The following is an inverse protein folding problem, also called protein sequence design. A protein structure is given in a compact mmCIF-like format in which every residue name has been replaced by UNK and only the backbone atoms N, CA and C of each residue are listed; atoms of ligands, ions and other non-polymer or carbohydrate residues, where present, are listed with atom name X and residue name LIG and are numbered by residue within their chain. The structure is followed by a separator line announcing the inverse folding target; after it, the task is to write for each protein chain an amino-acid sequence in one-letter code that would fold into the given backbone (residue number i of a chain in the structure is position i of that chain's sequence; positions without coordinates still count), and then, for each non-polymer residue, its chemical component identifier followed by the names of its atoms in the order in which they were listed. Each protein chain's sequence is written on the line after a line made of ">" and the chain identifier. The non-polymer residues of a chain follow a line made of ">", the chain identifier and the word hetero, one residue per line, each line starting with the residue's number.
data_IF_141592897304
#
_entry.id   IF_141592897304
#
_cell.length_a   1.000
_cell.length_b   1.000
_cell.length_c   1.000
_cell.angle_alpha   90.00
_cell.angle_beta   90.00
_cell.angle_gamma   90.00
#
_symmetry.space_group_name_H-M   'P 1'
#
loop_
_entity.id
_entity.type
_entity.pdbx_description
1 polymer ?
#
# COMPACT_ATOMS: atom_id res chain seq x y z
N UNK A 1 -3.52 -8.05 -13.58
CA UNK A 1 -1.94 -8.21 -13.95
C UNK A 1 -1.08 -9.26 -13.32
N UNK A 2 -0.65 -10.03 -13.69
CA UNK A 2 0.28 -10.93 -13.06
C UNK A 2 1.33 -10.60 -12.14
N UNK A 3 1.80 -9.36 -12.55
CA UNK A 3 3.07 -8.86 -11.88
C UNK A 3 2.67 -7.42 -12.10
N UNK A 4 2.44 -6.74 -10.69
CA UNK A 4 2.90 -5.61 -10.06
C UNK A 4 4.14 -4.55 -9.69
N UNK A 5 4.85 -3.79 -10.85
CA UNK A 5 6.10 -2.82 -10.69
C UNK A 5 5.66 -2.11 -9.62
N UNK A 6 6.52 -1.83 -8.48
CA UNK A 6 5.77 -0.44 -7.61
C UNK A 6 7.60 0.45 -7.59
N UNK A 7 7.20 1.39 -8.42
CA UNK A 7 8.70 2.55 -8.71
C UNK A 7 8.76 3.17 -7.12
N UNK A 8 9.32 2.73 -5.66
CA UNK A 8 9.04 3.72 -5.04
C UNK A 8 10.48 4.35 -4.83
N UNK A 9 9.59 5.63 -4.49
CA UNK A 9 10.35 7.03 -4.57
C UNK A 9 9.46 8.39 -3.33
N UNK A 10 9.94 9.09 -2.87
CA UNK A 10 9.50 9.94 -1.99
C UNK A 10 8.28 10.45 -2.70
N UNK A 11 8.00 10.44 -3.64
CA UNK A 11 6.83 11.04 -4.63
C UNK A 11 5.08 9.31 -4.35
N UNK A 12 6.22 8.49 -5.00
CA UNK A 12 5.46 7.54 -4.56
C UNK A 12 4.86 7.63 -3.42
N UNK A 13 5.60 7.17 -2.34
CA UNK A 13 5.00 7.14 -1.04
C UNK A 13 4.45 8.36 -0.61
N UNK A 14 4.21 9.56 -1.02
CA UNK A 14 3.42 10.81 -0.62
C UNK A 14 1.67 10.41 -1.53
N UNK A 15 1.84 9.75 -2.43
CA UNK A 15 0.55 9.44 -3.19
C UNK A 15 -0.21 8.51 -2.95
N UNK A 16 -1.82 9.06 -2.39
CA UNK A 16 -2.55 8.43 -1.97
C UNK A 16 -3.27 7.90 -3.10
N UNK A 17 -3.30 8.30 -4.39
CA UNK A 17 -3.44 6.92 -5.04
C UNK A 17 -2.43 5.68 -5.71
N UNK A 18 -1.41 6.50 -5.97
CA UNK A 18 -0.46 5.44 -5.53
C UNK A 18 -0.43 3.93 -4.20
N UNK A 19 -0.87 4.86 -2.89
CA UNK A 19 -1.01 4.12 -2.08
C UNK A 19 -2.26 2.98 -2.14
N UNK A 20 -3.06 3.46 -2.54
CA UNK A 20 -4.69 2.64 -3.06
C UNK A 20 -4.09 1.51 -4.45
N UNK A 21 -3.73 2.39 -5.19
CA UNK A 21 -3.10 0.91 -6.36
C UNK A 21 -2.00 -0.28 -5.49
N UNK A 22 -0.93 0.21 -4.42
CA UNK A 22 -0.21 -0.79 -3.94
C UNK A 22 -1.21 -2.29 -3.14
N UNK A 23 -1.75 -0.91 -2.24
CA UNK A 23 -2.58 -1.47 -1.41
C UNK A 23 -3.52 -2.87 -1.66
N UNK A 24 -4.56 -2.22 -3.23
CA UNK A 24 -4.91 -2.85 -4.15
C UNK A 24 -4.16 -4.54 -4.47
N UNK A 25 -3.00 -4.10 -4.90
CA UNK A 25 -2.14 -5.05 -5.46
C UNK A 25 -1.77 -6.06 -4.39
N UNK A 26 -1.61 -5.54 -3.10
CA UNK A 26 -1.54 -6.37 -2.22
C UNK A 26 -2.80 -7.07 -1.35
N UNK A 27 -3.76 -6.82 -1.26
CA UNK A 27 -5.24 -7.41 -1.19
C UNK A 27 -5.24 -8.14 -2.49
N UNK A 28 -5.29 -7.71 -3.32
CA UNK A 28 -5.23 -9.14 -4.68
C UNK A 28 -4.13 -9.85 -4.96
N UNK A 29 -3.28 -10.50 -3.77
CA UNK A 29 -1.87 -11.29 -3.87
C UNK A 29 -1.38 -11.18 -4.96
N UNK A 30 -1.18 -9.86 -5.69
CA UNK A 30 -0.36 -9.84 -7.02
C UNK A 30 0.95 -10.40 -6.76
N UNK A 31 1.69 -10.55 -7.32
CA UNK A 31 3.29 -10.47 -7.72
C UNK A 31 3.90 -8.95 -7.47
N UNK A 32 4.16 -8.35 -6.65
CA UNK A 32 4.80 -7.18 -6.40
C UNK A 32 5.94 -7.43 -6.31
N UNK A 33 7.03 -6.45 -7.25
CA UNK A 33 8.50 -6.47 -7.59
C UNK A 33 8.54 -4.77 -6.92
N UNK A 34 9.27 -4.67 -6.36
CA UNK A 34 9.77 -3.12 -5.97
C UNK A 34 10.79 -2.68 -6.21
N UNK A 35 10.79 -1.45 -6.96
CA UNK A 35 11.76 -0.94 -7.48
C UNK A 35 12.29 0.09 -6.75
N UNK A 36 13.73 0.36 -6.82
CA UNK A 36 14.00 1.99 -6.19
C UNK A 36 14.55 2.70 -7.71
N UNK A 37 13.86 4.13 -8.13
CA UNK A 37 13.96 4.82 -8.66
C UNK A 37 14.21 6.43 -8.23
N UNK A 38 14.70 6.60 -7.19
CA UNK A 38 15.22 8.13 -6.36
C UNK A 38 16.40 7.39 -5.28
N UNK A 39 17.63 8.54 -5.84
CA UNK A 39 18.64 7.92 -5.36
C UNK A 39 18.65 8.31 -4.19
N UNK A 40 19.53 7.05 -3.37
CA UNK A 40 19.52 7.29 -1.62
C UNK A 40 18.33 6.88 -1.37
N UNK A 41 16.85 6.65 -1.83
CA UNK A 41 15.67 6.20 -0.83
C UNK A 41 16.00 4.78 -0.41
N UNK A 42 15.20 5.01 1.15
CA UNK A 42 15.02 4.23 1.77
C UNK A 42 13.30 4.01 2.09
N UNK A 43 12.81 2.97 1.37
CA UNK A 43 11.33 2.24 2.05
C UNK A 43 10.82 2.68 3.31
N UNK A 44 9.92 3.52 3.58
CA UNK A 44 10.06 3.23 5.29
C UNK A 44 8.65 3.49 5.52
N UNK A 45 7.55 3.39 6.18
CA UNK A 45 6.62 3.36 7.01
C UNK A 45 5.67 2.46 5.87
N UNK A 46 4.37 2.51 5.08
CA UNK A 46 3.57 2.00 4.19
C UNK A 46 4.22 1.23 3.24
N UNK A 47 5.16 2.00 2.72
CA UNK A 47 5.71 1.52 1.46
C UNK A 47 6.75 0.17 1.65
N UNK A 48 7.78 0.75 2.74
CA UNK A 48 9.14 -0.24 3.33
C UNK A 48 8.11 -1.87 3.95
N UNK A 49 6.84 -1.50 4.46
CA UNK A 49 6.08 -2.84 5.23
C UNK A 49 5.48 -3.36 4.11
N UNK A 50 5.18 -2.87 2.93
CA UNK A 50 4.43 -2.99 1.48
C UNK A 50 5.10 -4.03 0.68
N UNK A 51 6.40 -3.34 0.81
CA UNK A 51 8.06 -4.50 0.19
C UNK A 51 8.37 -5.55 0.96
N UNK A 52 8.21 -5.34 2.77
CA UNK A 52 8.63 -6.40 3.37
C UNK A 52 10.31 -6.67 3.07
N UNK A 53 10.50 -8.17 3.29
CA UNK A 53 11.73 -8.74 2.92
C UNK A 53 11.63 -9.10 1.37
N UNK A 54 10.87 -8.35 0.47
CA UNK A 54 11.31 -8.61 -0.79
C UNK A 54 12.77 -8.19 -1.50
N UNK A 55 13.15 -9.06 -2.47
CA UNK A 55 14.03 -8.01 -3.29
C UNK A 55 14.06 -6.68 -3.95
N UNK A 56 14.65 -5.81 -3.49
CA UNK A 56 14.50 -5.15 -4.87
C UNK A 56 15.53 -4.50 -5.80
N UNK A 57 14.91 -4.11 -6.63
CA UNK A 57 15.96 -3.84 -8.03
C UNK A 57 16.59 -2.30 -7.76
N UNK A 58 17.34 -1.87 -8.50
CA UNK A 58 17.60 -0.71 -8.32
C UNK A 58 17.87 -0.26 -9.53
N UNK A 59 17.29 1.24 -10.01
CA UNK A 59 17.52 1.96 -11.18
C UNK A 59 17.62 3.29 -10.52
N UNK A 60 17.77 3.51 -9.93
CA UNK A 60 17.80 5.19 -9.21
C UNK A 60 19.77 5.16 -9.74
N UNK A 61 20.25 6.63 -10.42
CA UNK A 61 21.26 7.48 -11.09
C UNK A 61 21.52 6.28 -11.37
N UNK A 62 21.32 4.81 -12.51
CA UNK A 62 21.13 4.04 -13.35
C UNK A 62 21.37 4.60 -14.42
N UNK A 63 22.62 4.74 -15.24
CA UNK A 63 22.76 4.82 -16.69
C UNK A 63 24.09 3.87 -17.63
N UNK A 64 23.70 3.57 -18.75
CA UNK A 64 24.50 2.73 -19.48
C UNK A 64 24.66 1.50 -19.09
N UNK A 65 25.38 1.11 -19.12
CA UNK A 65 25.95 -0.31 -18.93
C UNK A 65 24.93 -0.73 -17.74
N UNK A 66 25.16 0.31 -16.59
CA UNK A 66 24.14 0.07 -15.37
C UNK A 66 22.71 -0.15 -15.31
N UNK A 67 22.16 0.49 -16.27
CA UNK A 67 20.92 0.67 -16.38
C UNK A 67 20.62 -0.87 -17.06
N UNK A 68 21.39 -1.55 -18.30
CA UNK A 68 21.59 -2.87 -18.35
C UNK A 68 21.78 -3.96 -17.09
N UNK A 69 22.32 -3.10 -16.63
CA UNK A 69 22.74 -4.60 -15.10
C UNK A 69 21.68 -4.56 -14.70
N UNK A 70 20.70 -3.43 -14.01
CA UNK A 70 19.31 -3.38 -13.63
C UNK A 70 18.38 -4.43 -14.09
N UNK A 71 18.08 -3.58 -15.59
CA UNK A 71 17.18 -4.32 -16.26
C UNK A 71 17.43 -6.13 -16.22
N UNK A 72 18.31 -6.42 -16.49
CA UNK A 72 18.87 -7.90 -15.97
C UNK A 72 18.40 -8.10 -14.86
N UNK A 73 18.52 -7.56 -13.70
CA UNK A 73 18.50 -8.07 -12.53
C UNK A 73 16.33 -8.22 -12.32
N UNK A 74 16.21 -7.10 -12.67
CA UNK A 74 14.56 -7.43 -12.87
C UNK A 74 14.19 -8.55 -13.55
N UNK A 75 14.53 -8.65 -14.84
CA UNK A 75 13.93 -9.90 -15.44
C UNK A 75 14.13 -11.19 -15.11
N UNK A 76 15.39 -11.15 -14.03
CA UNK A 76 15.65 -12.34 -12.85
C UNK A 76 14.67 -12.73 -11.99
N UNK A 77 13.71 -11.40 -11.37
CA UNK A 77 13.48 -11.44 -10.10
C UNK A 77 12.27 -11.82 -11.13
N UNK A 78 11.34 -11.05 -12.38
CA UNK A 78 10.55 -11.61 -12.85
C UNK A 78 10.43 -13.21 -13.34
N UNK A 79 11.41 -13.97 -13.65
CA UNK A 79 11.40 -15.25 -13.80
C UNK A 79 11.01 -16.12 -12.38
N UNK A 80 12.22 -16.06 -11.32
CA UNK A 80 11.41 -16.16 -9.90
C UNK A 80 10.67 -16.11 -9.47
N UNK A 81 9.80 -15.31 -10.01
CA UNK A 81 8.48 -15.29 -9.11
C UNK A 81 7.48 -16.04 -10.27
N UNK A 82 7.84 -16.46 -11.46
CA UNK A 82 6.93 -17.00 -12.73
C UNK A 82 6.81 -16.21 -13.95
N UNK A 83 7.91 -15.52 -14.13
CA UNK A 83 7.81 -15.27 -15.57
C UNK A 83 7.93 -16.22 -16.91
N UNK A 84 8.22 -17.20 -16.72
CA UNK A 84 8.27 -18.36 -17.67
C UNK A 84 6.84 -19.36 -17.89
N UNK A 85 6.41 -19.16 -16.89
CA UNK A 85 4.66 -19.91 -16.88
C UNK A 85 4.53 -20.09 -18.47
N UNK A 86 4.89 -19.95 -19.25
CA UNK A 86 3.94 -20.05 -20.53
C UNK A 86 4.66 -20.81 -21.72
N UNK A 87 4.70 -22.21 -21.09
CA UNK A 87 4.83 -23.28 -22.15
C UNK A 87 4.68 -24.73 -21.88
N UNK A 88 4.26 -25.65 -21.92
CA UNK A 88 4.17 -26.99 -21.76
C UNK A 88 4.27 -27.78 -20.67
N UNK A 89 3.63 -28.82 -20.35
CA UNK A 89 3.17 -29.76 -19.41
C UNK A 89 4.59 -30.76 -19.28
N UNK A 90 4.65 -30.70 -17.98
CA UNK A 90 5.29 -32.42 -17.56
C UNK A 90 6.20 -32.14 -16.37
N UNK A 91 5.71 -33.59 -15.88
CA UNK A 91 6.45 -33.95 -14.34
C UNK A 91 7.57 -33.62 -13.46
N UNK A 92 7.31 -33.39 -12.02
CA UNK A 92 8.26 -33.42 -10.92
C UNK A 92 9.68 -33.64 -10.99
N UNK A 93 10.32 -33.19 -9.94
CA UNK A 93 11.02 -33.29 -9.01
C UNK A 93 11.23 -33.01 -7.59
N UNK A 94 11.16 -33.91 -6.72
CA UNK A 94 11.14 -33.39 -5.44
C UNK A 94 12.76 -33.28 -4.46
N UNK A 95 12.75 -32.22 -3.76
CA UNK A 95 13.84 -32.59 -2.69
C UNK A 95 13.30 -31.64 -1.55
N UNK A 96 12.51 -31.28 -0.10
CA UNK A 96 12.76 -32.39 0.34
C UNK A 96 14.12 -32.95 1.03
N UNK A 97 15.11 -32.31 2.37
CA UNK A 97 13.92 -32.39 3.72
C UNK A 97 14.46 -31.52 4.60
N UNK A 98 14.63 -30.84 5.71
CA UNK A 98 14.37 -31.19 7.05
C UNK A 98 13.77 -30.70 7.90
N UNK A 99 12.35 -31.42 8.44
CA UNK A 99 11.77 -32.04 9.88
C UNK A 99 12.66 -30.92 10.86
N UNK A 100 11.92 -30.59 12.10
CA UNK A 100 11.04 -30.94 12.71
C UNK A 100 9.73 -30.54 13.76
N UNK A 101 8.91 -30.28 13.93
CA UNK A 101 7.66 -31.59 13.91
C UNK A 101 6.99 -31.19 15.57
N UNK A 102 5.48 -30.82 15.68
CA UNK A 102 4.58 -31.50 16.41
C UNK A 102 3.68 -31.63 15.54
N UNK A 103 3.15 -32.74 15.66
CA UNK A 103 2.22 -33.76 15.14
C UNK A 103 1.43 -34.31 16.00
N UNK A 104 -0.21 -34.35 16.38
CA UNK A 104 -0.81 -35.03 15.26
C UNK A 104 -2.29 -34.50 15.73
N UNK A 105 -3.85 -34.67 15.40
CA UNK A 105 -4.84 -34.97 13.53
C UNK A 105 -5.86 -34.32 14.42
N UNK A 106 -7.34 -34.54 13.45
CA UNK A 106 -7.87 -35.39 12.23
C UNK A 106 -9.07 -35.02 12.03
N UNK A 107 -9.31 -35.16 11.02
CA UNK A 107 -9.20 -34.87 9.42
C UNK A 107 -10.41 -33.88 8.39
N UNK A 108 -10.48 -33.97 7.17
CA UNK A 108 -11.52 -33.56 6.15
C UNK A 108 -12.50 -34.47 6.21
N UNK A 109 -14.17 -34.17 5.79
CA UNK A 109 -14.30 -33.21 4.64
C UNK A 109 -15.15 -32.29 4.48
N UNK A 110 -14.99 -31.56 3.72
CA UNK A 110 -15.85 -30.41 2.98
C UNK A 110 -17.56 -30.35 2.78
N UNK A 111 -18.28 -29.61 3.35
CA UNK A 111 -19.73 -29.13 3.36
C UNK A 111 -19.50 -27.78 3.45
N UNK A 112 -20.18 -27.27 2.41
CA UNK A 112 -21.03 -25.74 2.76
C UNK A 112 -21.95 -25.56 3.11
N UNK A 113 -22.38 -25.42 4.65
CA UNK A 113 -23.69 -24.66 5.22
C UNK A 113 -23.41 -23.76 5.56
N UNK A 114 -24.35 -22.83 5.37
CA UNK A 114 -25.57 -22.68 6.30
C UNK A 114 -25.04 -21.63 7.82
N UNK A 115 -25.07 -20.51 8.27
CA UNK A 115 -25.45 -19.44 9.25
C UNK A 115 -26.93 -20.23 9.86
N UNK A 116 -27.36 -20.57 10.93
CA UNK A 116 -27.37 -19.32 11.99
C UNK A 116 -27.33 -19.58 13.90
N UNK A 117 -26.70 -19.14 14.24
CA UNK A 117 -27.67 -18.33 15.68
C UNK A 117 -26.79 -16.96 15.31
N UNK A 118 -28.47 -15.99 16.03
CA UNK A 118 -29.14 -14.77 15.66
C UNK A 118 -28.40 -13.47 16.73
N UNK A 119 -27.55 -13.02 16.18
CA UNK A 119 -27.31 -11.70 16.36
C UNK A 119 -27.87 -10.82 15.51
N UNK A 120 -28.87 -10.09 14.81
CA UNK A 120 -28.71 -8.67 14.25
C UNK A 120 -28.07 -7.67 14.44
N UNK A 121 -26.81 -7.76 13.65
CA UNK A 121 -25.72 -6.74 13.20
C UNK A 121 -26.15 -5.66 13.54
N UNK A 122 -26.75 -4.62 14.42
CA UNK A 122 -27.33 -3.55 14.00
C UNK A 122 -26.22 -2.43 13.78
N UNK A 123 -25.32 -2.35 14.11
CA UNK A 123 -24.40 -1.16 13.72
C UNK A 123 -24.31 -1.50 12.18
N UNK A 124 -24.64 -2.47 11.53
CA UNK A 124 -24.33 -2.61 9.84
C UNK A 124 -25.44 -1.97 9.31
N UNK A 125 -26.66 -1.84 10.22
CA UNK A 125 -27.47 -1.30 9.74
C UNK A 125 -27.28 0.21 9.97
N UNK A 126 -26.72 0.95 10.58
CA UNK A 126 -26.10 2.29 11.01
C UNK A 126 -25.29 2.48 10.18
N UNK A 127 -25.39 3.17 9.05
CA UNK A 127 -24.48 3.77 8.32
C UNK A 127 -23.25 4.51 8.77
N UNK A 128 -23.45 5.58 9.76
CA UNK A 128 -22.58 6.28 10.35
C UNK A 128 -22.39 5.84 11.65
N UNK A 129 -21.07 6.05 12.23
CA UNK A 129 -20.41 6.08 13.14
C UNK A 129 -20.94 6.62 14.41
N UNK A 130 -21.34 8.00 13.94
CA UNK A 130 -21.94 9.17 15.36
C UNK A 130 -23.32 8.18 15.86
N UNK A 131 -24.19 7.55 15.41
CA UNK A 131 -25.36 7.09 15.24
C UNK A 131 -25.15 5.67 16.19
N UNK A 132 -23.78 5.30 16.43
CA UNK A 132 -23.16 4.35 17.35
C UNK A 132 -23.55 4.30 18.93
N UNK A 133 -23.75 3.08 19.38
CA UNK A 133 -23.85 2.96 21.31
C UNK A 133 -22.65 2.32 21.56
N UNK A 134 -22.47 2.04 22.68
CA UNK A 134 -20.73 1.03 23.33
C UNK A 134 -21.28 -0.08 22.58
N UNK A 135 -22.53 -0.61 22.68
CA UNK A 135 -22.71 -2.24 22.02
C UNK A 135 -22.17 -2.38 20.56
N UNK A 136 -22.78 -1.18 19.72
CA UNK A 136 -22.29 -1.03 18.31
C UNK A 136 -20.38 -1.01 17.80
N UNK A 137 -20.17 -0.08 19.12
CA UNK A 137 -18.41 0.10 19.19
C UNK A 137 -17.99 -1.29 19.11
N UNK A 138 -18.45 -2.25 20.70
CA UNK A 138 -17.86 -3.44 20.53
C UNK A 138 -18.38 -4.41 19.78
N UNK A 139 -19.42 -4.58 18.91
CA UNK A 139 -19.49 -5.28 18.00
C UNK A 139 -18.52 -5.56 16.80
N UNK A 140 -18.37 -3.99 16.32
CA UNK A 140 -17.69 -3.70 15.16
C UNK A 140 -15.94 -3.85 15.65
N UNK A 141 -15.47 -3.59 16.98
CA UNK A 141 -13.94 -3.67 17.14
C UNK A 141 -13.74 -5.70 17.35
N UNK A 142 -14.95 -6.43 17.76
CA UNK A 142 -14.78 -8.11 17.65
C UNK A 142 -15.12 -8.46 16.17
N UNK A 143 -15.69 -7.34 15.70
CA UNK A 143 -15.83 -8.62 14.11
C UNK A 143 -14.79 -8.14 13.02
N UNK A 144 -13.56 -7.04 13.66
CA UNK A 144 -12.81 -6.85 12.80
C UNK A 144 -11.35 -7.75 13.69
N UNK A 145 -11.98 -8.48 14.31
CA UNK A 145 -10.57 -8.75 15.31
C UNK A 145 -9.78 -7.73 15.50
N UNK A 146 -10.11 -6.89 16.58
CA UNK A 146 -9.29 -5.45 16.77
C UNK A 146 -9.48 -5.66 18.55
N UNK A 147 -9.03 -6.82 18.81
CA UNK A 147 -9.36 -7.50 20.80
C UNK A 147 -8.74 -6.52 21.15
N UNK A 148 -7.34 -5.98 20.96
CA UNK A 148 -6.54 -5.39 21.65
C UNK A 148 -6.90 -3.89 22.03
N UNK A 149 -8.04 -3.39 21.36
CA UNK A 149 -8.88 -2.54 21.79
C UNK A 149 -9.65 -2.26 22.70
N UNK A 150 -10.07 -2.87 22.91
CA UNK A 150 -11.74 -3.43 23.59
C UNK A 150 -11.26 -2.98 24.56
N UNK A 151 -9.90 -3.35 25.59
CA UNK A 151 -10.07 -2.85 27.02
C UNK A 151 -9.84 -1.30 26.71
N UNK A 152 -9.79 -0.40 25.70
CA UNK A 152 -8.97 0.94 25.43
C UNK A 152 -10.33 1.59 25.07
N UNK A 153 -11.22 0.84 24.45
CA UNK A 153 -12.98 1.31 23.95
C UNK A 153 -14.04 0.96 24.67
N UNK A 154 -13.69 0.80 25.62
CA UNK A 154 -14.81 -0.22 26.56
C UNK A 154 -15.81 0.43 26.52
N UNK A 155 -16.00 1.92 27.07
CA UNK A 155 -16.88 2.47 27.38
C UNK A 155 -16.87 3.79 26.20
N UNK A 156 -16.68 3.71 24.99
CA UNK A 156 -16.82 4.47 24.14
C UNK A 156 -18.10 4.32 23.11
N UNK A 157 -18.75 5.00 23.01
CA UNK A 157 -19.81 5.46 22.30
C UNK A 157 -19.14 5.98 20.75
N UNK A 158 -20.23 5.84 19.99
CA UNK A 158 -20.22 6.43 18.63
C UNK A 158 -18.95 7.48 17.80
N UNK A 159 -19.44 8.51 18.99
CA UNK A 159 -18.92 10.02 19.34
C UNK A 159 -17.53 10.17 19.42
N UNK A 160 -17.59 9.22 20.62
CA UNK A 160 -16.29 9.61 21.41
C UNK A 160 -15.21 8.45 20.31
N UNK A 161 -16.22 7.51 19.63
CA UNK A 161 -14.49 6.81 18.76
C UNK A 161 -14.51 7.82 17.62
N UNK A 162 -15.40 8.18 17.48
CA UNK A 162 -15.15 9.37 16.15
C UNK A 162 -13.74 10.77 16.47
N UNK A 163 -14.43 11.15 17.75
CA UNK A 163 -12.95 12.25 18.27
C UNK A 163 -11.90 11.70 18.63
N UNK A 164 -11.59 10.13 19.16
CA UNK A 164 -10.42 9.35 18.91
C UNK A 164 -9.40 8.89 17.95
N UNK A 165 -10.77 8.73 16.83
CA UNK A 165 -10.25 8.70 14.97
C UNK A 165 -9.85 9.77 14.94
N UNK A 166 -10.15 11.18 15.39
CA UNK A 166 -9.58 12.25 14.75
C UNK A 166 -8.40 12.78 15.39
N UNK A 167 -8.08 12.15 16.48
CA UNK A 167 -7.04 12.55 17.54
C UNK A 167 -5.54 11.39 16.92
N UNK A 168 -6.29 10.67 16.50
CA UNK A 168 -5.33 9.35 15.86
C UNK A 168 -4.79 10.27 13.99
N UNK A 169 -5.97 10.68 13.91
CA UNK A 169 -5.10 11.54 12.04
C UNK A 169 -4.31 12.88 12.50
N UNK A 170 -4.79 13.23 13.43
CA UNK A 170 -4.07 14.95 13.85
C UNK A 170 -2.35 14.46 14.73
N UNK A 171 -2.71 13.84 15.36
CA UNK A 171 -1.20 13.50 16.56
C UNK A 171 -0.58 11.76 16.72
N UNK A 172 -0.55 11.14 15.19
CA UNK A 172 -0.75 9.59 15.21
C UNK A 172 0.66 9.08 16.44
N UNK A 173 1.79 9.41 16.43
CA UNK A 173 2.92 9.28 17.35
C UNK A 173 2.41 9.02 18.34
N UNK A 174 2.18 10.20 18.63
CA UNK A 174 1.53 10.52 19.93
C UNK A 174 -0.01 10.09 20.77
N UNK A 175 -0.41 9.75 19.73
CA UNK A 175 -2.16 8.79 20.28
C UNK A 175 -1.76 7.30 20.41
N UNK A 176 -0.87 6.95 19.21
CA UNK A 176 0.09 5.48 19.37
C UNK A 176 0.73 5.30 20.48
N UNK A 177 1.73 6.00 20.93
CA UNK A 177 2.41 6.35 22.06
C UNK A 177 1.49 6.43 23.55
N UNK A 178 0.66 6.89 23.78
CA UNK A 178 -0.74 6.71 24.72
C UNK A 178 -1.80 5.57 24.67
N UNK A 179 -2.09 5.12 23.63
CA UNK A 179 -2.59 3.63 23.65
C UNK A 179 -2.39 2.43 23.91
N UNK A 180 -0.92 2.55 23.24
CA UNK A 180 0.22 0.97 23.45
C UNK A 180 0.84 0.72 24.57
N UNK A 181 0.30 0.35 25.36
CA UNK A 181 0.75 -0.06 27.16
C UNK A 181 1.49 -1.38 26.73
N UNK A 182 2.96 -1.31 26.54
CA UNK A 182 3.88 -2.16 26.35
C UNK A 182 3.74 -3.08 27.99
N UNK A 183 3.05 -3.21 28.89
CA UNK A 183 3.19 -4.08 29.68
C UNK A 183 1.68 -4.33 29.92
N UNK A 184 0.82 -4.69 29.34
CA UNK A 184 -0.36 -4.89 29.93
C UNK A 184 -1.37 -5.45 28.37
N UNK A 185 -1.37 -4.26 27.76
CA UNK A 185 -2.16 -4.44 26.05
C UNK A 185 -0.93 -4.05 24.86
N UNK A 186 -0.11 -4.88 24.48
CA UNK A 186 0.82 -4.42 23.50
C UNK A 186 0.05 -4.60 22.15
N UNK A 187 -0.51 -3.13 21.96
CA UNK A 187 -1.16 -2.77 20.59
C UNK A 187 -0.17 -3.27 19.29
N UNK A 188 -0.65 -3.95 18.59
CA UNK A 188 0.12 -3.96 17.21
C UNK A 188 0.00 -3.13 16.65
N UNK A 189 0.99 -2.58 15.26
CA UNK A 189 0.63 -1.25 14.61
C UNK A 189 -0.19 -2.23 13.68
N UNK A 190 -0.24 -3.08 13.52
CA UNK A 190 -1.17 -3.78 12.29
C UNK A 190 -2.51 -3.48 12.77
N UNK A 191 -2.83 -3.83 14.15
CA UNK A 191 -4.35 -3.88 14.91
C UNK A 191 -4.62 -1.95 14.62
N UNK A 192 -3.81 -1.40 15.41
CA UNK A 192 -4.25 0.17 15.28
C UNK A 192 -4.27 1.09 13.49
N UNK A 193 -3.67 0.32 12.52
CA UNK A 193 -4.19 0.45 11.18
C UNK A 193 -5.24 -0.29 10.93
N UNK A 194 -5.43 -1.25 11.16
CA UNK A 194 -6.36 -1.99 10.99
C UNK A 194 -7.84 -1.15 11.02
N UNK A 195 -8.05 -1.06 12.55
CA UNK A 195 -8.88 0.16 12.81
C UNK A 195 -9.54 1.22 12.18
N UNK A 196 -8.16 2.58 12.17
CA UNK A 196 -8.10 3.33 11.49
C UNK A 196 -8.76 3.25 9.93
N UNK A 197 -8.31 2.44 8.87
CA UNK A 197 -8.73 1.52 8.27
C UNK A 197 -10.29 1.13 8.07
N UNK A 198 -10.55 0.52 8.78
CA UNK A 198 -11.78 -0.01 8.76
C UNK A 198 -12.88 1.16 9.48
N UNK A 199 -12.61 2.13 10.39
CA UNK A 199 -13.60 2.99 11.30
C UNK A 199 -13.59 4.38 10.10
N UNK A 200 -12.62 4.24 9.21
CA UNK A 200 -13.29 5.12 8.19
C UNK A 200 -14.18 5.30 6.88
N UNK A 201 -14.69 3.84 6.77
CA UNK A 201 -15.63 3.61 6.23
C UNK A 201 -17.24 4.53 6.65
N UNK A 202 -17.38 4.46 8.38
CA UNK A 202 -18.19 4.77 8.70
C UNK A 202 -17.84 6.43 8.87
N UNK A 203 -17.34 6.99 8.69
CA UNK A 203 -17.13 8.11 8.92
C UNK A 203 -17.49 9.05 7.79
N UNK A 204 -18.15 10.75 8.51
CA UNK A 204 -19.17 11.63 7.53
C UNK A 204 -17.66 11.71 6.47
N UNK A 205 -17.85 11.28 4.97
CA UNK A 205 -17.05 11.70 4.25
C UNK A 205 -16.86 13.54 3.82
N UNK A 206 -15.58 14.00 4.34
CA UNK A 206 -15.09 15.29 4.11
C UNK A 206 -15.24 15.47 2.62
N UNK A 207 -15.90 16.60 1.73
CA UNK A 207 -16.24 16.86 0.51
C UNK A 207 -15.15 17.11 -0.02
N UNK A 208 -14.32 16.91 -0.78
CA UNK A 208 -13.16 16.84 -1.54
C UNK A 208 -13.31 17.75 -2.46
N UNK A 209 -12.89 19.06 -1.96
CA UNK A 209 -12.31 20.38 -2.64
C UNK A 209 -11.74 20.04 -4.08
N UNK A 210 -13.34 20.53 -5.47
CA UNK A 210 -13.06 20.51 -6.27
C UNK A 210 -11.95 21.39 -7.05
N UNK A 211 -10.26 21.21 -7.05
CA UNK A 211 -9.09 21.60 -7.38
C UNK A 211 -9.17 21.41 -8.46
N UNK A 212 -9.66 22.86 -9.68
CA UNK A 212 -9.47 22.45 -10.38
C UNK A 212 -7.96 23.29 -11.19
N UNK A 213 -7.49 22.86 -11.93
CA UNK A 213 -6.05 22.41 -12.46
C UNK A 213 -6.27 22.95 -13.71
N UNK A 214 -6.36 24.64 -14.02
CA UNK A 214 -5.79 25.30 -14.93
C UNK A 214 -3.92 25.24 -15.60
N UNK A 215 -4.14 23.59 -16.31
CA UNK A 215 -2.25 24.16 -16.90
C UNK A 215 -1.87 24.97 -17.81
N UNK A 216 -1.72 26.57 -17.48
CA UNK A 216 -1.36 26.87 -18.49
C UNK A 216 0.30 26.83 -19.05
N UNK A 217 0.57 25.74 -20.13
CA UNK A 217 1.64 25.54 -20.19
C UNK A 217 1.93 26.75 -20.85
N UNK A 218 3.11 27.45 -20.80
CA UNK A 218 4.04 28.32 -21.08
C UNK A 218 4.95 27.97 -21.77
N UNK A 219 4.97 27.91 -23.48
CA UNK A 219 6.48 27.62 -24.21
C UNK A 219 6.95 28.52 -24.38
N UNK A 220 8.59 28.66 -24.17
CA UNK A 220 9.69 29.44 -24.15
C UNK A 220 10.13 28.67 -25.23
N UNK A 221 10.59 29.24 -26.65
CA UNK A 221 11.31 28.63 -27.80
C UNK A 221 12.71 29.06 -27.40
N UNK A 222 13.63 27.84 -27.65
CA UNK A 222 14.73 27.44 -27.69
C UNK A 222 15.49 28.67 -29.07
N UNK A 223 16.29 29.44 -28.91
CA UNK A 223 16.84 30.20 -29.95
C UNK A 223 18.24 29.48 -29.96
N UNK A 224 18.67 28.93 -31.26
CA UNK A 224 19.43 28.02 -31.51
C UNK A 224 20.58 29.07 -32.30
N UNK A 225 21.56 29.24 -31.81
CA UNK A 225 22.78 29.49 -32.24
C UNK A 225 23.54 29.23 -33.54
N UNK A 226 22.98 29.25 -34.63
CA UNK A 226 23.81 29.02 -36.05
C UNK A 226 24.85 30.07 -36.26
N UNK A 227 26.08 30.07 -36.67
CA UNK A 227 27.17 30.81 -36.93
C UNK A 227 27.10 31.35 -38.61
N UNK A 228 26.64 32.24 -38.52
CA UNK A 228 27.19 32.67 -40.34
C UNK A 228 28.50 33.17 -40.65
N UNK A 229 29.31 32.25 -40.89
CA UNK A 229 30.36 32.98 -41.88
C UNK A 229 29.74 32.78 -43.56
N UNK A 230 30.02 34.35 -44.25
CA UNK A 230 29.82 34.22 -45.72
C UNK A 230 30.37 35.30 -46.35
N UNK A 231 31.54 34.80 -47.01
CA UNK A 231 32.79 35.65 -47.36
C UNK A 231 31.60 37.05 -48.69
N UNK A 232 32.18 38.26 -48.51
CA UNK A 232 32.28 39.83 -48.90
C UNK A 232 32.44 38.97 -50.66
N UNK A 233 31.22 39.26 -51.50
CA UNK A 233 31.75 40.08 -52.47
C UNK A 233 30.81 40.31 -53.44
N UNK A 234 30.62 41.64 -53.95
CA UNK A 234 30.78 42.78 -55.22
C UNK A 234 29.70 42.60 -55.63
N UNK A 235 28.93 43.69 -55.86
CA UNK A 235 28.19 44.60 -57.57
C UNK A 235 26.84 44.07 -57.71
N UNK A 236 26.07 45.19 -57.63
CA UNK A 236 25.43 45.89 -58.85
C UNK A 236 25.32 47.21 -58.58
N UNK A 237 24.94 48.29 -59.49
CA UNK A 237 24.74 49.12 -59.51
C UNK A 237 23.79 49.78 -60.73
N UNK A 238 22.72 50.14 -60.22
CA UNK A 238 21.74 51.54 -61.40
C UNK A 238 21.06 52.18 -60.69
#
# INVERSE_FOLDING_TARGET
>A
SRFVLICMSSNYKKSTNCKAEAEYAFNRKSKIIPLIVEPQYKADGWLGFLAGSKIYVDFADKEGEELDKAFVSLIEELKRNGLNDTNGNKDNTLTDRTVSQIRSKSEEPKKEPEQPCVQTREYLNIPLASMWNEQHVQEFLNYHQLDQLLSICESMDGEALIEFHQSCETKPDIMYGLINNPKEHPLSFGIYFKFIAKLKKYLPQKPRPKIHFQYKFVYSPLNTTESATTDEKTNQAL
#
